data_IF_970262940614
#
_entry.id   IF_970262940614
#
_cell.length_a   1.000
_cell.length_b   1.000
_cell.length_c   1.000
_cell.angle_alpha   90.00
_cell.angle_beta   90.00
_cell.angle_gamma   90.00
#
_symmetry.space_group_name_H-M   'P 1'
#
loop_
_entity.id
_entity.type
_entity.pdbx_description
1 polymer ?
#
# COMPACT_ATOMS: atom_id res chain seq x y z
N UNK A 1 15.03 2.43 10.54
CA UNK A 1 16.05 2.24 9.60
C UNK A 1 16.65 3.29 8.86
N UNK A 2 15.10 4.40 8.06
CA UNK A 2 15.78 5.54 7.63
C UNK A 2 16.33 6.91 8.79
N UNK A 3 16.38 5.82 10.15
CA UNK A 3 15.80 7.48 11.17
C UNK A 3 14.66 8.12 11.45
N UNK A 4 13.87 8.18 10.42
CA UNK A 4 12.54 8.63 10.48
C UNK A 4 11.60 8.69 11.93
N UNK A 5 11.42 8.93 12.81
CA UNK A 5 10.72 8.74 13.99
C UNK A 5 9.53 9.32 13.93
N UNK A 6 9.70 10.61 13.17
CA UNK A 6 8.54 11.62 13.69
C UNK A 6 6.68 10.46 12.58
N UNK A 7 5.78 10.70 13.11
CA UNK A 7 4.63 9.60 12.13
C UNK A 7 4.38 10.67 11.41
N UNK A 8 4.30 11.77 11.36
CA UNK A 8 3.92 12.90 9.74
C UNK A 8 4.78 12.73 8.90
N UNK A 9 6.03 12.55 9.34
CA UNK A 9 7.38 12.57 7.97
C UNK A 9 7.35 10.97 7.22
N UNK A 10 6.22 9.81 7.78
CA UNK A 10 6.33 8.39 7.36
C UNK A 10 5.84 8.43 5.95
N UNK A 11 7.22 8.24 5.02
CA UNK A 11 6.38 7.34 4.08
C UNK A 11 5.48 6.47 3.89
N UNK A 12 4.03 6.18 3.34
CA UNK A 12 2.94 5.22 3.92
C UNK A 12 3.05 4.74 2.59
N UNK A 13 2.67 3.03 2.25
CA UNK A 13 2.16 3.02 1.22
C UNK A 13 1.09 2.51 0.89
N UNK A 14 0.88 2.64 -0.49
CA UNK A 14 -0.51 2.43 -1.33
C UNK A 14 -1.28 1.18 -1.17
N UNK A 15 -0.19 -0.20 -0.74
CA UNK A 15 -0.68 -1.11 -1.03
C UNK A 15 -1.80 -1.40 0.85
N UNK A 16 -0.91 -1.39 1.52
CA UNK A 16 -1.36 -1.30 3.16
C UNK A 16 -2.56 0.20 3.23
N UNK A 17 -2.42 1.23 2.47
CA UNK A 17 -3.75 2.40 2.53
C UNK A 17 -4.42 1.85 1.89
N UNK A 18 -4.78 1.48 0.60
CA UNK A 18 -5.63 1.20 -0.46
C UNK A 18 -6.36 -0.53 0.31
N UNK A 19 -5.58 -1.22 0.79
CA UNK A 19 -6.89 -2.00 1.36
C UNK A 19 -6.81 -2.33 2.31
N UNK A 20 -6.03 -1.41 3.44
CA UNK A 20 -6.64 -1.75 5.01
C UNK A 20 -6.83 -0.55 5.53
N UNK A 21 -6.72 0.75 4.66
CA UNK A 21 -6.71 2.25 5.65
C UNK A 21 -8.37 3.00 4.95
N UNK A 22 -8.71 2.18 3.82
CA UNK A 22 -9.85 2.51 2.49
C UNK A 22 -9.84 3.44 2.11
N UNK A 23 -8.08 3.88 1.64
CA UNK A 23 -7.57 5.21 0.99
C UNK A 23 -7.85 5.17 -0.31
N UNK A 24 -8.43 6.05 -1.05
CA UNK A 24 -9.03 6.39 -2.56
C UNK A 24 -8.45 7.47 -3.00
N UNK A 25 -8.09 7.68 -4.06
CA UNK A 25 -8.00 9.29 -4.52
C UNK A 25 -9.14 9.90 -4.71
N UNK A 26 -10.16 9.26 -5.08
CA UNK A 26 -11.83 9.89 -5.90
C UNK A 26 -12.19 10.32 -4.49
N UNK A 27 -12.08 9.81 -3.06
CA UNK A 27 -12.28 10.48 -2.43
C UNK A 27 -11.46 11.43 -1.46
N UNK A 28 -10.31 11.83 -1.65
CA UNK A 28 -9.46 12.79 -1.17
C UNK A 28 -8.65 11.83 0.02
N UNK A 29 -7.87 10.37 0.25
CA UNK A 29 -7.33 9.83 0.72
C UNK A 29 -8.52 8.73 1.36
N UNK A 30 -8.32 9.20 2.57
CA UNK A 30 -9.31 8.22 3.84
C UNK A 30 -10.56 8.53 3.86
N UNK A 31 -11.66 7.39 4.66
CA UNK A 31 -13.02 7.94 4.78
C UNK A 31 -13.08 9.27 5.57
N UNK A 32 -14.47 9.94 4.62
CA UNK A 32 -14.82 11.05 5.88
C UNK A 32 -15.04 11.37 6.81
N UNK A 33 -14.38 12.39 7.62
CA UNK A 33 -14.87 12.34 9.53
C UNK A 33 -16.26 12.23 9.54
N UNK A 34 -17.32 12.54 9.03
CA UNK A 34 -18.81 12.31 9.29
C UNK A 34 -18.71 10.96 8.78
N UNK A 35 -18.40 10.06 8.48
CA UNK A 35 -18.22 8.82 8.07
C UNK A 35 -18.24 7.78 9.42
N UNK A 36 -16.47 8.20 9.52
CA UNK A 36 -16.13 7.80 10.49
C UNK A 36 -16.74 8.28 12.03
N UNK A 37 -16.99 9.37 12.59
CA UNK A 37 -17.86 9.36 13.47
C UNK A 37 -19.19 8.96 13.52
N UNK A 38 -20.14 8.91 12.36
CA UNK A 38 -20.90 7.91 12.36
C UNK A 38 -21.44 6.09 13.22
N UNK A 39 -19.68 6.06 12.36
CA UNK A 39 -19.57 4.63 13.17
C UNK A 39 -19.10 4.51 14.53
N UNK A 40 -18.46 5.31 14.85
CA UNK A 40 -18.42 5.23 16.92
C UNK A 40 -17.93 7.05 17.01
N UNK A 41 -18.32 7.82 17.69
CA UNK A 41 -17.93 8.96 18.39
C UNK A 41 -16.68 9.28 18.56
N UNK A 42 -16.17 8.09 19.21
CA UNK A 42 -14.45 8.21 19.70
C UNK A 42 -13.99 7.99 18.13
N UNK A 43 -13.87 7.83 17.08
CA UNK A 43 -13.21 7.85 15.85
C UNK A 43 -13.08 9.60 15.21
N UNK A 44 -14.04 10.64 16.21
CA UNK A 44 -14.07 11.58 16.09
C UNK A 44 -12.50 12.69 15.50
N UNK A 45 -12.08 13.69 15.19
CA UNK A 45 -10.72 13.96 14.37
C UNK A 45 -9.75 12.84 14.30
N UNK A 46 -10.13 11.61 14.32
CA UNK A 46 -8.85 10.40 13.54
C UNK A 46 -8.41 10.84 12.22
N UNK A 47 -9.07 11.60 11.48
CA UNK A 47 -8.78 11.64 9.80
C UNK A 47 -7.74 12.51 9.94
N UNK A 48 -8.02 13.86 10.66
CA UNK A 48 -6.97 14.95 10.81
C UNK A 48 -5.40 14.36 11.53
N UNK A 49 -5.71 13.32 12.06
CA UNK A 49 -4.40 12.70 12.72
C UNK A 49 -3.76 11.64 12.04
N UNK A 50 -3.98 11.56 11.06
CA UNK A 50 -3.33 10.18 9.68
C UNK A 50 -3.43 10.85 8.91
N UNK A 51 -2.56 10.08 8.00
CA UNK A 51 -1.68 10.45 6.73
C UNK A 51 -2.53 10.64 5.60
N UNK A 52 -2.19 11.52 4.98
CA UNK A 52 -2.74 11.81 3.64
C UNK A 52 -2.40 11.81 2.46
N UNK A 53 -1.00 11.48 2.12
CA UNK A 53 -0.06 11.40 1.32
C UNK A 53 0.47 9.68 1.50
N UNK A 54 0.35 9.46 -0.02
CA UNK A 54 0.33 7.66 -0.13
C UNK A 54 1.70 7.60 -1.12
N UNK A 55 2.43 6.47 -1.21
CA UNK A 55 3.57 5.96 -2.05
C UNK A 55 3.86 4.67 -2.81
N UNK A 56 4.25 4.33 -4.21
CA UNK A 56 4.01 3.12 -4.58
C UNK A 56 5.35 2.53 -4.16
N UNK A 57 5.70 1.11 -4.48
CA UNK A 57 6.92 0.46 -3.49
C UNK A 57 7.98 0.54 -4.82
N UNK A 58 8.03 1.08 -5.91
CA UNK A 58 8.37 1.93 -6.57
C UNK A 58 9.73 2.88 -6.00
N UNK A 59 9.27 3.56 -5.47
CA UNK A 59 10.15 4.71 -4.61
C UNK A 59 10.69 4.44 -3.35
N UNK A 60 11.66 5.35 -2.95
CA UNK A 60 12.24 4.95 -2.06
C UNK A 60 11.96 5.86 -0.29
N UNK A 61 11.34 5.07 0.34
CA UNK A 61 10.89 5.45 1.46
C UNK A 61 11.87 6.17 2.70
N UNK A 62 13.02 5.82 2.11
CA UNK A 62 14.67 6.86 2.51
C UNK A 62 15.63 6.16 2.40
N UNK A 63 16.61 6.55 2.96
CA UNK A 63 18.23 5.79 2.90
C UNK A 63 18.48 5.30 4.11
N UNK A 64 19.25 4.15 3.84
CA UNK A 64 19.80 3.23 5.21
C UNK A 64 20.82 4.14 5.90
N UNK A 65 20.69 4.72 7.73
CA UNK A 65 21.05 5.19 7.90
C UNK A 65 22.42 4.56 8.81
N UNK A 66 23.30 5.23 9.10
CA UNK A 66 24.71 4.98 9.55
C UNK A 66 24.19 3.98 10.90
N UNK A 67 23.60 4.30 12.00
CA UNK A 67 23.39 3.67 12.89
C UNK A 67 22.88 2.12 12.60
N UNK A 68 21.77 2.33 11.60
CA UNK A 68 21.45 0.84 10.74
C UNK A 68 22.16 0.28 9.78
N UNK A 69 22.94 0.79 9.24
CA UNK A 69 23.97 0.22 8.30
C UNK A 69 25.21 -0.65 9.18
N UNK A 70 25.52 -0.31 9.99
CA UNK A 70 26.55 -0.91 11.24
C UNK A 70 25.78 -1.74 11.84
N UNK A 71 24.72 -1.87 12.22
CA UNK A 71 23.43 -2.92 13.27
C UNK A 71 23.66 -4.14 12.10
N UNK A 72 23.37 -3.80 10.75
CA UNK A 72 23.36 -4.88 9.65
C UNK A 72 23.80 -5.12 8.82
N UNK A 73 25.08 -4.48 8.91
CA UNK A 73 26.20 -5.20 8.20
C UNK A 73 25.97 -4.96 7.13
N UNK A 74 25.37 -4.23 6.39
CA UNK A 74 25.01 -3.03 4.82
C UNK A 74 25.80 -1.54 4.55
N UNK A 75 25.79 -1.46 3.61
CA UNK A 75 26.42 -0.12 3.24
C UNK A 75 25.17 1.06 3.60
N UNK A 76 26.12 2.20 4.36
CA UNK A 76 25.04 3.10 4.27
C UNK A 76 24.65 3.96 2.99
N UNK A 77 23.73 4.51 3.75
CA UNK A 77 22.90 5.90 2.31
C UNK A 77 22.04 4.91 1.31
N UNK A 78 22.39 3.26 1.15
CA UNK A 78 21.28 2.57 0.06
C UNK A 78 20.07 2.81 0.15
N UNK A 79 18.74 2.79 -0.66
CA UNK A 79 17.98 2.61 -0.51
C UNK A 79 16.76 1.67 0.01
N UNK A 80 16.26 2.76 0.78
CA UNK A 80 14.96 1.67 1.11
C UNK A 80 13.35 1.70 0.44
N UNK A 81 12.80 1.05 -0.02
CA UNK A 81 12.05 1.30 -0.46
C UNK A 81 10.33 1.23 0.62
N UNK A 82 9.77 1.56 -0.68
CA UNK A 82 8.65 1.86 0.39
C UNK A 82 7.96 0.30 0.70
N UNK A 83 7.39 -0.21 1.70
CA UNK A 83 7.05 -1.40 2.09
C UNK A 83 5.53 -2.08 1.67
N UNK A 84 5.45 -2.91 1.32
CA UNK A 84 4.32 -3.49 0.98
C UNK A 84 3.77 -5.13 1.44
N UNK A 85 2.86 -5.61 1.02
CA UNK A 85 2.13 -6.60 1.69
C UNK A 85 3.07 -7.97 0.57
N UNK A 86 3.31 -9.37 1.43
CA UNK A 86 3.80 -10.47 1.31
C UNK A 86 2.88 -11.06 0.19
N UNK A 87 2.06 -11.24 -0.30
CA UNK A 87 1.17 -11.58 -1.38
C UNK A 87 1.37 -11.13 -2.64
N UNK A 88 1.32 -9.55 -2.71
CA UNK A 88 1.59 -8.52 -3.43
C UNK A 88 2.67 -8.54 -4.06
N UNK A 89 3.89 -8.66 -2.90
CA UNK A 89 5.27 -8.93 -3.24
C UNK A 89 5.64 -10.25 -3.99
N UNK A 90 5.10 -11.42 -3.36
CA UNK A 90 4.91 -12.61 -4.54
C UNK A 90 4.03 -12.54 -5.91
N UNK A 91 3.50 -11.90 -6.00
CA UNK A 91 2.88 -11.70 -7.63
C UNK A 91 4.23 -10.74 -8.49
N UNK A 92 4.76 -9.80 -7.54
CA UNK A 92 5.75 -8.91 -8.67
C UNK A 92 6.73 -9.92 -8.43
N UNK A 93 7.44 -11.20 -7.30
CA UNK A 93 8.30 -11.98 -7.64
C UNK A 93 8.22 -13.04 -8.64
N UNK A 94 6.62 -13.15 -8.48
CA UNK A 94 6.66 -14.04 -10.16
C UNK A 94 6.44 -13.30 -11.41
N UNK A 95 6.50 -12.50 -11.23
CA UNK A 95 6.94 -11.54 -13.04
C UNK A 95 5.54 -11.55 -13.64
N UNK A 96 4.49 -11.46 -12.20
CA UNK A 96 3.19 -11.03 -13.50
C UNK A 96 3.26 -9.47 -13.79
N UNK A 97 2.50 -9.40 -14.59
CA UNK A 97 2.11 -8.30 -15.87
C UNK A 97 0.46 -8.24 -15.72
N UNK A 98 0.06 -6.91 -16.73
CA UNK A 98 -1.12 -6.67 -16.96
C UNK A 98 -2.02 -8.41 -17.80
N UNK A 99 -3.05 -9.04 -16.73
CA UNK A 99 -3.96 -9.71 -17.02
C UNK A 99 -3.27 -10.95 -16.37
N UNK A 100 -2.25 -11.08 -15.50
CA UNK A 100 -1.95 -12.21 -14.73
C UNK A 100 -2.80 -12.41 -13.22
N UNK A 101 -2.94 -13.48 -13.39
CA UNK A 101 -3.82 -14.33 -12.36
C UNK A 101 -2.74 -15.11 -11.66
N UNK A 102 -2.04 -14.14 -10.17
CA UNK A 102 -0.85 -14.76 -9.40
C UNK A 102 -2.09 -15.51 -8.06
N UNK A 103 -1.68 -16.87 -8.29
CA UNK A 103 -2.07 -17.68 -6.53
C UNK A 103 -1.12 -17.58 -5.75
N UNK A 104 -1.13 -16.98 -4.63
CA UNK A 104 -0.39 -17.53 -3.54
C UNK A 104 -1.16 -18.59 -2.54
N UNK A 105 -0.36 -19.75 -2.46
CA UNK A 105 -1.41 -21.13 -2.07
C UNK A 105 -0.20 -21.31 -0.62
N UNK A 106 -1.12 -20.88 0.41
CA UNK A 106 -0.74 -21.50 1.98
C UNK A 106 -1.48 -22.36 2.35
N UNK A 107 -1.85 -22.28 3.62
CA UNK A 107 -2.72 -22.53 4.70
C UNK A 107 -4.35 -22.62 3.88
N UNK A 108 -4.38 -20.90 3.34
CA UNK A 108 -5.35 -20.09 2.85
C UNK A 108 -4.55 -19.96 1.57
N UNK A 109 -5.72 -19.55 0.49
CA UNK A 109 -5.20 -18.75 -1.38
C UNK A 109 -5.71 -17.39 -0.90
N UNK A 110 -4.50 -16.59 -1.53
CA UNK A 110 -4.30 -15.06 -2.31
C UNK A 110 -4.53 -15.20 -3.36
N UNK A 111 -5.40 -14.90 -4.37
CA UNK A 111 -5.59 -14.47 -5.45
C UNK A 111 -5.34 -12.99 -5.66
N UNK A 112 -4.64 -12.53 -6.80
CA UNK A 112 -4.24 -11.11 -7.29
C UNK A 112 -4.01 -11.30 -8.43
N UNK A 113 -4.86 -10.89 -8.96
CA UNK A 113 -4.96 -10.38 -10.58
C UNK A 113 -4.89 -8.91 -10.59
N UNK A 114 -3.49 -8.95 -11.47
CA UNK A 114 -3.23 -7.37 -12.28
C UNK A 114 -4.26 -6.85 -13.54
N UNK A 115 -4.08 -6.10 -13.79
CA UNK A 115 -5.40 -5.18 -14.60
C UNK A 115 -4.86 -3.81 -14.70
N UNK A 116 -5.03 -3.45 -16.49
CA UNK A 116 -5.00 -2.01 -16.66
C UNK A 116 -6.60 -1.36 -16.03
N UNK A 117 -6.22 -0.51 -14.93
CA UNK A 117 -7.29 0.46 -14.67
C UNK A 117 -8.51 0.56 -15.63
N UNK A 118 -8.11 1.20 -16.77
CA UNK A 118 -9.29 1.26 -17.94
C UNK A 118 -10.08 -0.12 -18.52
N UNK A 119 -9.32 -0.83 -18.03
CA UNK A 119 -10.54 -2.82 -18.16
C UNK A 119 -11.46 -2.60 -16.41
N UNK A 120 -11.32 -1.99 -15.97
CA UNK A 120 -12.48 -2.22 -14.56
C UNK A 120 -13.02 -1.29 -14.92
N UNK A 121 -12.66 0.03 -15.31
CA UNK A 121 -13.33 1.62 -15.17
C UNK A 121 -13.70 1.54 -13.62
N UNK A 122 -15.08 2.30 -13.48
CA UNK A 122 -15.55 2.48 -12.25
C UNK A 122 -16.40 1.12 -11.71
N UNK A 123 -16.26 0.22 -12.24
CA UNK A 123 -16.86 -1.12 -11.77
C UNK A 123 -16.48 -1.25 -10.35
N UNK A 124 -16.77 -1.96 -9.32
CA UNK A 124 -16.93 -2.55 -8.35
C UNK A 124 -17.02 -4.23 -8.51
N UNK A 125 -16.30 -4.93 -8.34
CA UNK A 125 -15.96 -6.10 -8.70
C UNK A 125 -16.59 -6.64 -7.29
N UNK A 126 -17.65 -7.55 -7.51
CA UNK A 126 -18.35 -8.00 -6.32
C UNK A 126 -17.39 -9.17 -5.71
N UNK A 127 -17.22 -9.31 -4.38
CA UNK A 127 -16.84 -10.36 -3.71
C UNK A 127 -15.15 -10.58 -3.46
N UNK A 128 -14.18 -9.46 -4.14
CA UNK A 128 -13.11 -9.48 -3.64
C UNK A 128 -12.63 -8.96 -2.75
N UNK A 129 -11.39 -8.90 -2.26
CA UNK A 129 -10.87 -7.88 -0.80
C UNK A 129 -10.62 -6.74 -1.05
N UNK A 130 -9.89 -6.06 -2.68
CA UNK A 130 -9.96 -4.62 -2.55
C UNK A 130 -9.34 -4.61 -3.80
N UNK A 131 -9.73 -3.10 -4.33
CA UNK A 131 -9.01 -2.73 -5.85
C UNK A 131 -8.55 -1.57 -5.40
N UNK A 132 -7.35 -1.67 -5.80
CA UNK A 132 -6.17 -0.23 -5.56
C UNK A 132 -5.26 -0.82 -6.46
N UNK A 133 -5.29 0.85 -7.25
CA UNK A 133 -4.47 1.27 -8.10
C UNK A 133 -2.53 1.06 -7.65
N UNK A 134 -1.88 0.85 -7.94
CA UNK A 134 -0.57 0.72 -7.57
C UNK A 134 -0.08 0.14 -6.30
N UNK A 135 -1.07 -0.51 -6.02
CA UNK A 135 -0.77 -1.73 -4.77
C UNK A 135 0.45 -2.85 -4.69
N UNK A 136 0.56 -2.96 -6.05
CA UNK A 136 1.55 -4.24 -6.20
C UNK A 136 2.26 -3.71 -7.31
N UNK A 137 1.81 -3.16 -8.95
CA UNK A 137 2.58 -2.57 -9.51
C UNK A 137 2.71 -1.19 -9.91
N UNK A 138 3.22 -0.26 -10.05
CA UNK A 138 2.60 1.07 -9.82
C UNK A 138 1.57 1.58 -10.88
N UNK A 139 1.62 1.30 -12.57
CA UNK A 139 1.01 1.06 -13.49
C UNK A 139 -0.31 0.10 -13.77
N UNK A 140 -0.70 -0.78 -12.40
CA UNK A 140 -1.61 -1.42 -12.63
C UNK A 140 -2.90 -1.58 -11.03
N UNK A 141 -3.77 -1.90 -11.55
CA UNK A 141 -4.95 -2.31 -10.65
C UNK A 141 -4.76 -3.83 -10.03
N UNK A 142 -4.27 -4.02 -8.76
CA UNK A 142 -4.11 -5.16 -8.31
C UNK A 142 -5.99 -5.12 -7.34
N UNK A 143 -6.67 -6.30 -8.03
CA UNK A 143 -7.74 -7.16 -7.14
C UNK A 143 -7.69 -8.00 -6.34
#
# INVERSE_FOLDING_TARGET
>A
MADTQHPQKLRRSICAAGHKAMWHESWGGLPEQAFLSAISPTLDGIRDRMFTEVFTSDQAAGYLSKAWAIKLGLPEGIAIAIGEFDCHMGAVGAGAGANDLVKVIGTSTCDILMVESQNVGDRTIHGICGQVEGSAMPELLAL
#
